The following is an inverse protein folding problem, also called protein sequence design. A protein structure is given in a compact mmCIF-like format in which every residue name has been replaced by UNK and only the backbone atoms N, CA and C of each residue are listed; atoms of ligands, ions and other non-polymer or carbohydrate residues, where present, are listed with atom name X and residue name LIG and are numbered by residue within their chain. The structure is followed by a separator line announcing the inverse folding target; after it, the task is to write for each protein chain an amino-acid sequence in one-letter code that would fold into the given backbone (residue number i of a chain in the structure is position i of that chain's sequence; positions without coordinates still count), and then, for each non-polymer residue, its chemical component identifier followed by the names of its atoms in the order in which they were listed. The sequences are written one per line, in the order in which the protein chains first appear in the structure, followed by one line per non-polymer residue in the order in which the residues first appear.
data_IF_890724811046
#
_entry.id   IF_890724811046
#
_cell.length_a   1.000
_cell.length_b   1.000
_cell.length_c   1.000
_cell.angle_alpha   90.00
_cell.angle_beta   90.00
_cell.angle_gamma   90.00
#
_symmetry.space_group_name_H-M   'P 1'
#
loop_
_entity.id
_entity.type
_entity.pdbx_description
1 polymer ?
#
# COMPACT_ATOMS: atom_id res chain seq x y z
N UNK A 1 53.17 29.59 -43.14
CA UNK A 1 51.73 29.82 -43.64
C UNK A 1 51.03 28.72 -43.45
N UNK A 2 50.90 29.11 -41.73
CA UNK A 2 49.64 27.46 -41.24
C UNK A 2 48.34 27.82 -41.60
N UNK A 3 47.67 27.22 -42.05
CA UNK A 3 46.02 27.10 -42.43
C UNK A 3 45.80 26.70 -40.96
N UNK A 4 45.22 26.77 -40.23
CA UNK A 4 44.24 26.08 -38.77
C UNK A 4 43.18 25.46 -39.41
N UNK A 5 42.82 24.65 -39.57
CA UNK A 5 41.56 24.00 -39.58
C UNK A 5 40.60 24.22 -37.99
N UNK A 6 39.94 24.84 -38.40
CA UNK A 6 39.03 24.32 -36.86
C UNK A 6 37.66 23.72 -37.23
N UNK A 7 37.75 22.42 -36.62
CA UNK A 7 36.64 21.87 -36.86
C UNK A 7 35.86 21.92 -35.75
N UNK A 8 34.83 22.52 -36.32
CA UNK A 8 33.02 22.72 -35.80
C UNK A 8 32.45 21.26 -34.94
N UNK A 9 32.98 20.96 -33.74
CA UNK A 9 31.65 19.77 -33.91
C UNK A 9 30.47 20.02 -33.05
N UNK A 10 29.49 19.74 -33.52
CA UNK A 10 28.35 20.52 -33.56
C UNK A 10 27.75 18.98 -32.64
N UNK A 11 28.04 19.39 -31.39
CA UNK A 11 27.27 18.19 -30.32
C UNK A 11 25.62 18.15 -29.86
N UNK A 12 24.98 17.77 -30.99
CA UNK A 12 23.39 17.58 -30.86
C UNK A 12 23.03 16.63 -30.32
N UNK A 13 23.12 17.82 -29.06
CA UNK A 13 22.45 16.18 -27.68
C UNK A 13 20.52 16.60 -27.72
N UNK A 14 20.46 15.03 -28.15
CA UNK A 14 19.50 14.26 -27.81
C UNK A 14 18.88 14.03 -26.49
N UNK A 15 18.05 15.04 -26.02
CA UNK A 15 17.53 15.49 -24.60
C UNK A 15 15.98 14.10 -25.06
N UNK A 16 16.38 12.95 -24.94
CA UNK A 16 15.97 11.85 -24.69
C UNK A 16 15.04 12.61 -23.23
N UNK A 17 13.92 12.18 -23.51
CA UNK A 17 13.12 12.88 -22.62
C UNK A 17 12.24 11.37 -21.82
N UNK A 18 13.17 10.65 -21.05
CA UNK A 18 12.95 9.40 -20.49
C UNK A 18 11.40 9.70 -19.34
N UNK A 19 10.17 9.63 -20.59
CA UNK A 19 9.29 9.82 -19.36
C UNK A 19 9.59 8.86 -17.91
N UNK A 20 9.58 9.07 -16.86
CA UNK A 20 9.30 8.71 -15.77
C UNK A 20 8.01 8.28 -15.33
N UNK A 21 8.02 6.80 -15.47
CA UNK A 21 6.95 6.13 -15.07
C UNK A 21 6.52 6.56 -13.80
N UNK A 22 5.57 7.15 -13.75
CA UNK A 22 5.12 7.71 -12.44
C UNK A 22 3.99 6.45 -11.16
N UNK A 23 4.88 6.74 -10.72
CA UNK A 23 4.95 5.24 -9.39
C UNK A 23 3.92 5.08 -9.00
N UNK A 24 3.09 4.42 -9.08
CA UNK A 24 2.02 3.88 -9.01
C UNK A 24 1.97 3.90 -7.47
N UNK A 25 2.88 3.85 -6.35
CA UNK A 25 2.85 3.49 -4.76
C UNK A 25 3.53 4.62 -4.43
N UNK A 26 3.83 5.28 -3.75
CA UNK A 26 4.32 6.70 -3.05
C UNK A 26 4.69 6.21 -1.40
N UNK A 27 5.53 6.29 -0.93
CA UNK A 27 5.64 6.11 0.04
C UNK A 27 6.41 6.91 1.23
N UNK A 28 6.14 7.51 2.22
CA UNK A 28 6.99 7.90 3.58
C UNK A 28 6.98 7.60 4.40
N UNK A 29 7.96 7.56 5.57
CA UNK A 29 8.05 6.71 6.99
C UNK A 29 9.37 7.76 7.50
N UNK A 30 8.43 8.06 8.56
CA UNK A 30 9.12 9.43 9.40
C UNK A 30 9.06 8.60 11.41
N UNK A 31 10.04 8.84 11.70
CA UNK A 31 10.16 8.29 13.55
C UNK A 31 9.75 9.77 14.26
N UNK A 32 9.10 9.59 14.99
CA UNK A 32 8.31 10.76 15.55
C UNK A 32 8.17 10.55 16.90
N UNK A 33 9.15 11.18 18.07
CA UNK A 33 9.18 11.02 19.39
C UNK A 33 9.43 9.01 19.64
N UNK A 34 9.06 8.35 20.36
CA UNK A 34 8.46 6.84 20.08
C UNK A 34 7.94 6.60 18.91
N UNK A 35 7.33 6.91 18.44
CA UNK A 35 5.95 6.29 17.59
C UNK A 35 7.08 6.77 15.62
N UNK A 36 6.82 5.70 14.49
CA UNK A 36 6.71 5.55 13.23
C UNK A 36 5.37 6.33 13.00
N UNK A 37 5.95 6.88 11.84
CA UNK A 37 4.41 7.62 11.08
C UNK A 37 4.98 7.29 9.56
N UNK A 38 3.52 6.58 9.01
CA UNK A 38 3.72 5.94 7.54
C UNK A 38 2.71 6.75 7.06
N UNK A 39 3.06 7.36 5.94
CA UNK A 39 1.86 8.23 4.77
C UNK A 39 2.39 7.55 3.48
N UNK A 40 1.48 6.67 2.86
CA UNK A 40 1.31 6.42 1.51
C UNK A 40 0.14 7.04 0.66
N UNK A 41 0.69 7.12 -1.01
CA UNK A 41 -0.08 7.38 -1.86
C UNK A 41 -0.40 5.92 -2.63
N UNK A 42 -1.72 5.79 -3.14
CA UNK A 42 -1.57 4.88 -4.40
C UNK A 42 -2.36 5.35 -4.92
N UNK A 43 -2.02 4.96 -6.92
CA UNK A 43 -3.03 5.57 -8.04
C UNK A 43 -3.20 4.52 -8.46
N UNK A 44 -4.48 4.08 -8.28
CA UNK A 44 -4.78 2.60 -9.44
C UNK A 44 -6.05 2.72 -10.31
N UNK A 45 -5.58 2.64 -11.34
CA UNK A 45 -6.71 2.48 -12.51
C UNK A 45 -7.69 1.86 -12.58
N UNK A 46 -7.82 1.45 -12.03
CA UNK A 46 -9.53 0.22 -11.51
C UNK A 46 -10.90 1.45 -11.30
N UNK A 47 -11.85 0.26 -11.32
CA UNK A 47 -12.81 1.03 -10.84
C UNK A 47 -13.07 1.09 -8.95
N UNK A 48 -13.52 1.87 -8.95
CA UNK A 48 -13.89 2.59 -7.08
C UNK A 48 -14.21 1.76 -6.56
N UNK A 49 -15.73 0.90 -7.04
CA UNK A 49 -15.51 -0.07 -6.24
C UNK A 49 -14.82 -1.54 -5.61
N UNK A 50 -14.15 -1.61 -6.97
CA UNK A 50 -12.99 -3.05 -6.70
C UNK A 50 -11.84 -2.88 -5.80
N UNK A 51 -11.53 -1.05 -5.72
CA UNK A 51 -10.76 -1.16 -5.12
C UNK A 51 -10.69 -0.83 -3.70
N UNK A 52 -12.14 -0.53 -3.47
CA UNK A 52 -13.38 -0.85 -2.04
C UNK A 52 -12.81 -2.39 -1.54
N UNK A 53 -13.74 -3.22 -2.41
CA UNK A 53 -13.67 -4.14 -2.25
C UNK A 53 -12.39 -5.21 -1.68
N UNK A 54 -11.55 -4.70 -2.36
CA UNK A 54 -10.03 -5.67 -2.32
C UNK A 54 -9.09 -5.32 -0.60
N UNK A 55 -9.47 -3.28 -0.76
CA UNK A 55 -9.24 -3.42 0.76
C UNK A 55 -9.61 -3.29 1.87
N UNK A 56 -11.32 -4.35 1.85
CA UNK A 56 -12.11 -4.20 3.02
C UNK A 56 -12.03 -6.52 2.62
N UNK A 57 -11.71 -6.84 2.46
CA UNK A 57 -11.53 -8.50 1.96
C UNK A 57 -10.59 -9.23 2.52
N UNK A 58 -10.86 -8.71 4.09
CA UNK A 58 -10.24 -9.50 5.56
C UNK A 58 -10.22 -11.08 5.37
N UNK A 59 -10.99 -11.47 5.07
CA UNK A 59 -11.15 -13.27 5.39
C UNK A 59 -10.65 -13.70 3.71
N UNK A 60 -10.24 -13.07 3.05
CA UNK A 60 -9.32 -13.39 1.83
C UNK A 60 -8.20 -13.09 1.33
N UNK A 61 -7.54 -11.70 2.83
CA UNK A 61 -6.12 -11.17 3.10
C UNK A 61 -5.23 -12.52 3.01
N UNK A 62 -5.56 -13.28 3.27
CA UNK A 62 -4.11 -14.27 2.82
C UNK A 62 -3.77 -14.72 1.06
N UNK A 63 -4.73 -14.52 0.74
CA UNK A 63 -4.15 -14.57 -0.61
C UNK A 63 -3.68 -13.36 -1.83
N UNK A 64 -4.33 -12.63 -0.47
CA UNK A 64 -3.62 -10.85 -1.33
C UNK A 64 -1.98 -11.02 -0.65
N UNK A 65 -1.88 -10.74 0.34
CA UNK A 65 -0.85 -10.51 1.25
C UNK A 65 0.02 -11.48 1.60
N UNK A 66 1.37 -12.02 1.09
CA UNK A 66 1.99 -12.88 1.17
C UNK A 66 2.69 -13.40 2.53
N UNK A 67 2.65 -11.78 3.23
CA UNK A 67 2.85 -12.18 4.97
C UNK A 67 2.12 -12.63 6.18
N UNK A 68 0.84 -12.84 4.83
CA UNK A 68 0.03 -13.41 5.99
C UNK A 68 -0.56 -14.76 5.88
N UNK A 69 -0.55 -15.75 7.43
CA UNK A 69 -0.20 -16.84 7.55
C UNK A 69 -2.28 -17.37 7.74
N UNK A 70 -2.80 -16.46 8.31
CA UNK A 70 -4.30 -16.41 8.74
C UNK A 70 -4.76 -15.18 8.75
N UNK A 71 -6.10 -14.63 8.47
CA UNK A 71 -6.80 -13.56 8.13
C UNK A 71 -8.67 -13.91 8.47
N UNK A 72 -8.98 -13.00 9.15
CA UNK A 72 -10.60 -13.70 9.29
C UNK A 72 -11.29 -11.95 10.33
N UNK A 73 -12.38 -11.80 9.67
CA UNK A 73 -13.27 -11.31 10.46
C UNK A 73 -14.27 -12.14 11.73
N UNK A 74 -13.40 -11.98 12.72
CA UNK A 74 -14.45 -12.21 13.90
C UNK A 74 -15.11 -11.93 14.55
N UNK A 75 -15.82 -10.78 14.61
CA UNK A 75 -16.85 -10.26 14.65
C UNK A 75 -17.17 -9.15 14.13
N UNK A 76 -18.45 -8.63 13.91
CA UNK A 76 -19.30 -7.77 12.96
C UNK A 76 -20.10 -7.26 13.48
N UNK A 77 -20.19 -5.79 13.66
CA UNK A 77 -21.63 -5.00 14.30
C UNK A 77 -21.46 -3.94 13.52
N UNK A 78 -22.66 -4.20 12.53
CA UNK A 78 -23.00 -2.77 11.69
C UNK A 78 -21.42 -2.56 10.82
N UNK A 79 -20.82 -1.78 10.42
CA UNK A 79 -19.62 -0.98 9.95
C UNK A 79 -18.63 -0.89 10.87
N UNK A 80 -18.48 -1.85 11.75
CA UNK A 80 -17.67 -2.37 12.89
C UNK A 80 -17.11 -3.40 12.54
N UNK A 81 -15.90 -3.57 12.37
CA UNK A 81 -15.43 -5.02 12.64
C UNK A 81 -14.14 -5.32 13.60
N UNK A 82 -14.14 -6.70 14.21
CA UNK A 82 -13.20 -7.05 14.82
C UNK A 82 -12.20 -7.67 14.25
N UNK A 83 -11.24 -7.69 13.69
CA UNK A 83 -10.47 -9.04 12.36
C UNK A 83 -9.08 -9.19 13.09
N UNK A 84 -8.82 -10.43 13.12
CA UNK A 84 -7.69 -10.99 13.29
C UNK A 84 -6.62 -11.56 12.30
N UNK A 85 -5.35 -11.30 12.28
CA UNK A 85 -4.61 -11.66 11.60
C UNK A 85 -3.45 -12.10 12.20
N UNK A 86 -2.42 -13.18 11.58
CA UNK A 86 -1.43 -13.62 11.99
C UNK A 86 -0.74 -14.22 10.91
N UNK A 87 0.82 -13.65 10.77
CA UNK A 87 1.62 -14.01 9.81
C UNK A 87 3.03 -13.68 9.94
N UNK A 88 3.77 -13.57 9.24
CA UNK A 88 5.73 -13.20 9.29
C UNK A 88 6.21 -12.11 8.25
N UNK A 89 6.13 -11.03 9.09
CA UNK A 89 6.72 -10.21 8.54
C UNK A 89 8.15 -10.66 8.04
N UNK A 90 8.91 -10.58 6.78
CA UNK A 90 10.61 -10.72 6.86
C UNK A 90 11.31 -9.49 5.95
N UNK A 91 12.41 -9.05 6.62
CA UNK A 91 13.15 -8.22 5.85
C UNK A 91 14.66 -8.64 6.20
N UNK A 92 15.24 -9.12 5.14
CA UNK A 92 16.60 -9.19 4.66
C UNK A 92 16.51 -10.66 5.26
N UNK A 93 17.08 -11.17 6.24
CA UNK A 93 17.70 -12.22 6.86
C UNK A 93 16.87 -12.50 8.33
N UNK A 94 15.76 -11.36 8.39
CA UNK A 94 14.81 -11.43 9.57
C UNK A 94 13.38 -11.80 9.28
N UNK A 95 13.20 -12.88 10.47
CA UNK A 95 11.74 -13.18 10.12
C UNK A 95 10.91 -12.46 11.12
N UNK A 96 9.93 -12.17 11.59
CA UNK A 96 9.26 -11.80 12.33
C UNK A 96 7.80 -12.14 13.14
N UNK A 97 7.28 -13.24 13.31
CA UNK A 97 5.81 -13.46 13.48
C UNK A 97 5.26 -12.80 14.11
N UNK A 98 3.62 -12.20 14.22
CA UNK A 98 3.11 -10.76 14.40
C UNK A 98 2.20 -12.28 14.16
N UNK A 99 1.05 -11.71 15.54
CA UNK A 99 -0.57 -11.78 15.54
C UNK A 99 -0.96 -10.33 15.82
N UNK A 100 -2.24 -10.29 15.55
CA UNK A 100 -3.03 -8.41 16.04
C UNK A 100 -4.20 -8.98 16.06
N UNK A 101 -4.99 -8.31 16.61
CA UNK A 101 -6.49 -8.08 16.71
C UNK A 101 -6.51 -6.45 16.66
N UNK A 102 -7.35 -6.46 15.55
CA UNK A 102 -7.97 -5.55 15.45
C UNK A 102 -9.53 -4.86 15.09
N UNK A 103 -9.63 -3.20 15.72
CA UNK A 103 -11.07 -2.70 15.52
C UNK A 103 -10.38 -2.10 14.17
N UNK A 104 -11.68 -2.67 12.95
CA UNK A 104 -12.15 -1.49 11.83
C UNK A 104 -13.07 -0.77 12.15
N UNK A 105 -13.11 0.10 11.48
CA UNK A 105 -14.19 1.22 11.35
C UNK A 105 -14.51 1.76 9.90
N UNK A 106 -15.53 1.27 9.28
CA UNK A 106 -15.62 1.76 7.93
C UNK A 106 -16.85 2.79 7.42
N UNK A 107 -16.66 3.48 6.72
CA UNK A 107 -17.20 4.67 6.12
C UNK A 107 -17.50 4.06 4.47
N UNK A 108 -18.17 3.30 4.56
CA UNK A 108 -17.96 2.75 2.55
C UNK A 108 -17.80 3.49 1.40
N UNK A 109 -17.16 3.00 0.77
CA UNK A 109 -16.54 3.75 -0.11
C UNK A 109 -15.72 5.50 -0.21
N UNK A 110 -15.72 5.47 1.42
CA UNK A 110 -15.23 6.47 1.65
C UNK A 110 -13.72 6.77 2.48
N UNK A 111 -13.91 6.07 3.80
CA UNK A 111 -12.79 5.79 4.91
C UNK A 111 -12.87 4.06 5.11
N UNK A 112 -11.77 4.11 6.60
CA UNK A 112 -11.62 2.56 7.04
C UNK A 112 -10.43 3.26 7.62
N UNK A 113 -11.17 3.56 9.21
CA UNK A 113 -10.23 3.55 10.29
C UNK A 113 -10.20 1.89 10.77
N UNK A 114 -8.40 1.78 11.60
CA UNK A 114 -7.85 0.57 11.99
C UNK A 114 -7.46 1.19 13.30
N UNK A 115 -8.24 0.40 14.65
CA UNK A 115 -6.80 0.24 15.49
C UNK A 115 -6.43 -0.74 16.30
N UNK A 116 -5.72 -1.23 16.95
CA UNK A 116 -4.70 -1.84 17.21
C UNK A 116 -5.61 -2.50 18.66
N UNK A 117 -6.10 -3.69 18.74
CA UNK A 117 -6.47 -3.65 20.22
C UNK A 117 -5.87 -4.34 21.21
N UNK A 118 -4.88 -5.81 20.56
CA UNK A 118 -3.73 -6.49 21.18
C UNK A 118 -3.10 -7.33 19.86
N UNK A 119 -2.09 -7.54 20.73
CA UNK A 119 -1.01 -8.57 19.80
C UNK A 119 0.05 -7.80 19.98
N UNK A 120 0.77 -7.84 18.59
CA UNK A 120 2.67 -7.85 18.89
C UNK A 120 3.09 -6.20 18.52
N UNK A 121 2.06 -5.69 17.89
CA UNK A 121 2.32 -4.03 18.16
C UNK A 121 1.74 -3.59 19.79
N UNK A 122 2.68 -2.63 19.82
CA UNK A 122 2.19 -1.62 21.36
C UNK A 122 1.31 -0.77 21.21
N UNK A 123 1.01 -0.05 19.79
CA UNK A 123 0.02 0.83 19.17
C UNK A 123 0.21 0.66 18.28
N UNK A 124 -1.42 0.52 17.20
CA UNK A 124 -1.01 1.51 16.00
C UNK A 124 -2.57 1.59 15.68
N UNK A 125 -2.85 3.03 14.91
CA UNK A 125 -3.78 3.30 14.29
C UNK A 125 -3.38 4.11 13.14
N UNK A 126 -4.55 3.58 11.82
CA UNK A 126 -3.81 3.84 10.54
C UNK A 126 -5.83 4.11 10.13
N UNK A 127 -5.76 5.25 9.29
CA UNK A 127 -7.02 5.51 8.22
C UNK A 127 -6.27 5.43 6.69
N UNK A 128 -7.17 4.90 6.36
CA UNK A 128 -7.15 4.69 4.78
C UNK A 128 -8.20 5.52 4.05
N UNK A 129 -7.54 6.59 3.37
CA UNK A 129 -9.06 7.70 2.47
C UNK A 129 -9.10 7.12 0.72
N UNK A 130 -10.47 6.53 0.64
CA UNK A 130 -10.62 6.73 -0.99
C UNK A 130 -10.94 8.37 -1.46
N UNK A 131 -10.16 9.01 -2.13
CA UNK A 131 -10.43 9.74 -2.66
C UNK A 131 -11.26 9.82 -3.85
N UNK A 132 -12.42 10.57 -4.34
CA UNK A 132 -13.18 10.96 -5.57
C UNK A 132 -12.49 11.02 -6.75
N UNK A 133 -12.80 9.90 -7.82
CA UNK A 133 -11.87 10.29 -8.59
C UNK A 133 -13.29 10.55 -9.71
N UNK A 134 -12.71 11.34 -10.77
CA UNK A 134 -13.49 11.75 -12.40
C UNK A 134 -13.44 10.79 -12.56
N UNK A 135 -14.48 10.45 -13.81
CA UNK A 135 -14.48 9.37 -14.98
C UNK A 135 -13.21 9.20 -15.80
N UNK A 136 -12.42 8.31 -16.19
CA UNK A 136 -11.31 7.79 -16.33
C UNK A 136 -10.00 8.20 -15.83
N UNK A 137 -10.13 8.81 -14.19
CA UNK A 137 -9.49 8.89 -13.06
C UNK A 137 -8.81 8.34 -12.34
N UNK A 138 -7.32 7.98 -12.37
CA UNK A 138 -7.13 6.65 -11.52
C UNK A 138 -7.71 7.05 -9.82
N UNK A 139 -8.44 5.86 -9.19
CA UNK A 139 -8.67 6.06 -7.61
C UNK A 139 -7.24 5.98 -6.87
N UNK A 140 -7.61 7.37 -6.13
CA UNK A 140 -6.51 7.64 -5.60
C UNK A 140 -7.05 7.03 -4.15
N UNK A 141 -5.63 6.38 -3.79
CA UNK A 141 -5.62 5.85 -1.85
C UNK A 141 -4.65 6.91 -1.07
N UNK A 142 -5.40 7.36 -0.23
CA UNK A 142 -4.16 7.59 0.79
C UNK A 142 -4.05 7.41 2.19
N UNK A 143 -3.09 6.84 2.80
CA UNK A 143 -2.94 6.26 3.74
C UNK A 143 -1.87 6.69 4.77
N UNK A 144 -2.30 6.57 5.61
CA UNK A 144 -1.60 7.10 7.07
C UNK A 144 -1.80 6.01 8.53
N UNK A 145 -0.67 5.98 8.45
CA UNK A 145 -0.93 5.31 10.45
C UNK A 145 0.51 5.48 10.90
N UNK A 146 0.45 5.34 12.35
CA UNK A 146 1.02 5.43 13.31
C UNK A 146 1.07 4.26 14.45
N UNK A 147 2.69 4.12 14.67
CA UNK A 147 2.95 2.68 15.18
C UNK A 147 4.03 3.13 16.39
N UNK A 148 3.74 1.95 17.26
CA UNK A 148 4.87 2.15 18.40
C UNK A 148 4.84 0.29 18.75
N UNK A 149 6.07 0.39 18.37
CA UNK A 149 6.53 -1.16 18.65
C UNK A 149 7.02 -1.23 19.63
N UNK A 150 7.08 -2.33 20.31
CA UNK A 150 7.52 -2.91 21.44
C UNK A 150 9.22 -2.79 21.15
N UNK A 151 9.65 -2.69 22.51
CA UNK A 151 11.44 -3.21 22.40
C UNK A 151 12.27 -3.73 21.53
N UNK A 152 11.84 -4.42 20.96
CA UNK A 152 12.77 -5.56 19.93
C UNK A 152 13.00 -5.06 18.19
N UNK A 153 11.68 -4.42 17.96
CA UNK A 153 12.07 -3.79 16.49
C UNK A 153 12.53 -2.46 16.96
N UNK A 154 12.27 -1.40 17.86
CA UNK A 154 12.50 0.10 18.09
C UNK A 154 13.88 -0.05 18.01
N UNK A 155 14.33 -0.40 16.55
CA UNK A 155 16.19 0.29 16.42
C UNK A 155 16.26 1.12 14.69
N UNK A 156 17.91 1.09 14.71
CA UNK A 156 18.02 1.18 12.90
C UNK A 156 17.50 1.19 12.18
N UNK A 157 16.46 0.05 11.68
CA UNK A 157 16.24 -0.93 10.78
C UNK A 157 14.66 -0.27 10.55
N UNK A 158 13.92 0.21 11.64
CA UNK A 158 12.12 0.56 11.53
C UNK A 158 12.08 1.15 10.91
N UNK A 159 12.42 2.37 10.39
CA UNK A 159 12.16 2.66 9.01
C UNK A 159 11.98 1.97 7.59
N UNK A 160 13.06 1.44 7.62
CA UNK A 160 13.77 0.64 6.55
C UNK A 160 12.77 -0.59 6.14
N UNK A 161 12.04 -1.35 7.60
CA UNK A 161 11.25 -2.18 7.25
C UNK A 161 10.06 -1.90 7.05
N UNK A 162 9.54 -0.64 7.95
CA UNK A 162 8.20 -0.19 7.63
C UNK A 162 7.86 0.03 6.10
N UNK A 163 8.48 0.88 5.32
CA UNK A 163 8.74 0.78 4.51
C UNK A 163 9.04 -0.22 3.44
N UNK A 164 9.30 -0.79 3.26
CA UNK A 164 9.41 -2.46 2.55
C UNK A 164 8.22 -3.30 2.45
N UNK A 165 7.88 -3.25 4.27
CA UNK A 165 6.58 -4.23 4.27
C UNK A 165 5.10 -3.33 4.13
N UNK A 166 4.99 -2.13 4.30
CA UNK A 166 4.13 -1.16 3.88
C UNK A 166 4.31 -0.88 1.79
N UNK A 167 5.19 -1.14 1.61
CA UNK A 167 5.45 -1.16 -0.50
C UNK A 167 4.68 -2.24 -0.39
N UNK A 168 5.22 -3.78 -0.18
CA UNK A 168 5.06 -4.89 -0.60
C UNK A 168 3.65 -5.02 -0.32
N UNK A 169 2.85 -4.47 0.60
CA UNK A 169 1.19 -4.67 0.61
C UNK A 169 0.66 -3.83 0.14
N UNK A 170 1.08 -2.54 -0.31
CA UNK A 170 -0.05 -2.12 -1.41
C UNK A 170 0.41 -2.24 -2.76
N UNK A 171 1.31 -2.68 -2.64
CA UNK A 171 1.99 -3.36 -4.09
C UNK A 171 1.07 -4.81 -4.66
N UNK A 172 0.97 -5.55 -3.41
CA UNK A 172 0.08 -6.94 -3.95
C UNK A 172 -1.50 -6.31 -3.86
N UNK A 173 -2.25 -5.53 -3.16
CA UNK A 173 -3.22 -4.56 -3.03
C UNK A 173 -3.60 -4.37 -4.42
N UNK A 174 -3.09 -3.74 -5.21
CA UNK A 174 -2.95 -3.16 -6.13
C UNK A 174 -2.91 -4.29 -7.43
N UNK A 175 -2.18 -5.13 -7.40
CA UNK A 175 -2.17 -5.73 -8.37
C UNK A 175 -3.71 -6.86 -8.20
N UNK A 176 -3.88 -7.05 -6.74
CA UNK A 176 -5.19 -7.46 -7.06
C UNK A 176 -6.35 -6.92 -7.38
N UNK A 177 -6.67 -5.68 -7.45
CA UNK A 177 -7.51 -4.28 -7.78
C UNK A 177 -7.22 -4.43 -9.08
N UNK A 178 -6.08 -4.87 -9.99
CA UNK A 178 -5.78 -4.53 -11.05
C UNK A 178 -6.36 -5.73 -11.58
N UNK A 179 -6.64 -7.20 -11.27
CA UNK A 179 -6.78 -8.64 -11.43
C UNK A 179 -8.38 -8.30 -11.39
N UNK A 180 -8.34 -8.07 -10.02
CA UNK A 180 -10.08 -8.06 -10.27
C UNK A 180 -11.36 -6.92 -11.18
N UNK A 181 -10.43 -5.68 -11.71
CA UNK A 181 -11.67 -5.09 -12.39
C UNK A 181 -11.34 -5.42 -13.96
N UNK A 182 -10.01 -6.58 -14.00
CA UNK A 182 -9.74 -6.75 -15.65
C UNK A 182 -10.94 -7.94 -15.71
N UNK A 183 -11.09 -8.62 -15.03
CA UNK A 183 -12.23 -9.76 -14.84
C UNK A 183 -13.56 -9.00 -14.61
N UNK A 184 -14.09 -8.38 -14.47
CA UNK A 184 -15.38 -7.04 -14.88
C UNK A 184 -15.45 -7.18 -16.01
N UNK A 185 -14.43 -6.70 -16.63
CA UNK A 185 -14.60 -5.43 -17.98
C UNK A 185 -15.10 -7.08 -18.98
N UNK A 186 -13.96 -7.96 -18.93
CA UNK A 186 -13.59 -9.44 -19.47
C UNK A 186 -15.69 -9.79 -19.20
N UNK A 187 -15.91 -10.34 -18.07
CA UNK A 187 -17.02 -10.81 -18.08
C UNK A 187 -18.35 -10.27 -18.31
N UNK A 188 -18.06 -8.91 -18.50
CA UNK A 188 -18.98 -7.98 -19.02
C UNK A 188 -19.61 -7.90 -20.46
N UNK A 189 -18.09 -8.03 -21.42
CA UNK A 189 -17.84 -8.31 -22.81
C UNK A 189 -18.53 -10.05 -23.22
N UNK A 190 -18.87 -10.59 -22.30
CA UNK A 190 -19.37 -12.19 -22.84
C UNK A 190 -20.58 -12.48 -22.26
N UNK A 191 -21.54 -11.44 -22.09
CA UNK A 191 -23.20 -11.74 -22.21
C UNK A 191 -23.90 -11.06 -23.70
N UNK A 192 -24.27 -11.88 -24.30
CA UNK A 192 -24.80 -11.44 -25.66
C UNK A 192 -26.03 -10.66 -25.12
#
# INVERSE_FOLDING_TARGET
MLIRIVLFFILTSVIGGGAFAEQDVAIAVREVGDSFVVEATIKAQVNRQTAWEVLVDYDHMTTILSNLTASRVARRNGNTLIVRQEGVARFGLFSYPFQVEREIRLEPMQRILTKNLSGSLKRMESEVRLKPSGNGQPVVIEYRAEFVFGSILAGLFAVSFLNHEVEEQFQSMLAEMKRRDAQLVSGAATQP
#
